data_IF_750466698912
#
_entry.id   IF_750466698912
#
_cell.length_a   1.000
_cell.length_b   1.000
_cell.length_c   1.000
_cell.angle_alpha   90.00
_cell.angle_beta   90.00
_cell.angle_gamma   90.00
#
_symmetry.space_group_name_H-M   'P 1'
#
loop_
_entity.id
_entity.type
_entity.pdbx_description
1 polymer ?
#
# COMPACT_ATOMS: atom_id res chain seq x y z
N UNK A 1 10.06 -10.71 21.48
CA UNK A 1 11.16 -10.93 22.12
C UNK A 1 12.27 -11.26 22.07
N UNK A 2 12.42 -12.47 21.60
CA UNK A 2 13.51 -13.32 21.43
C UNK A 2 14.38 -12.63 20.26
N UNK A 3 13.60 -12.55 18.94
CA UNK A 3 13.94 -12.04 17.87
C UNK A 3 14.81 -10.44 17.83
N UNK A 4 14.08 -10.02 18.45
CA UNK A 4 14.12 -8.10 18.91
C UNK A 4 15.56 -8.80 19.64
N UNK A 5 15.83 -9.19 20.09
CA UNK A 5 17.57 -8.87 20.58
C UNK A 5 18.14 -9.93 20.21
N UNK A 6 18.23 -11.19 19.13
CA UNK A 6 19.02 -11.54 18.03
C UNK A 6 19.20 -10.51 17.34
N UNK A 7 18.27 -9.76 16.49
CA UNK A 7 18.28 -9.34 15.43
C UNK A 7 19.51 -7.75 15.75
N UNK A 8 19.55 -7.58 17.15
CA UNK A 8 20.32 -6.09 18.15
C UNK A 8 21.50 -6.78 17.62
N UNK A 9 21.80 -8.25 18.39
CA UNK A 9 23.32 -8.65 18.56
C UNK A 9 23.95 -8.67 16.57
N UNK A 10 22.82 -9.12 16.07
CA UNK A 10 23.45 -9.51 14.76
C UNK A 10 23.98 -8.12 14.03
N UNK A 11 22.89 -6.92 14.39
CA UNK A 11 23.41 -5.58 13.79
C UNK A 11 24.40 -4.66 14.67
N UNK A 12 24.73 -5.28 16.19
CA UNK A 12 26.14 -4.91 16.41
C UNK A 12 27.49 -5.34 16.26
N UNK A 13 27.04 -6.68 16.03
CA UNK A 13 28.58 -7.61 15.47
C UNK A 13 28.76 -7.24 13.92
N UNK A 14 27.90 -6.72 13.13
CA UNK A 14 28.07 -6.04 11.58
C UNK A 14 28.81 -4.86 11.78
N UNK A 15 27.89 -3.55 12.71
CA UNK A 15 28.24 -2.53 12.86
C UNK A 15 29.92 -2.68 12.94
N UNK A 16 30.31 -3.45 14.15
CA UNK A 16 31.72 -3.94 14.22
C UNK A 16 32.44 -4.26 13.47
N UNK A 17 31.67 -5.34 12.27
CA UNK A 17 32.69 -5.74 11.22
C UNK A 17 32.85 -4.88 10.65
N UNK A 18 32.21 -4.06 10.10
CA UNK A 18 32.25 -3.10 9.42
C UNK A 18 33.30 -1.71 9.95
N UNK A 19 33.31 -1.42 11.05
CA UNK A 19 34.25 -0.71 12.08
C UNK A 19 35.91 -0.98 11.68
N UNK A 20 35.75 -2.22 11.82
CA UNK A 20 36.99 -3.07 12.06
C UNK A 20 37.82 -3.65 10.48
N UNK A 21 36.64 -4.02 9.56
CA UNK A 21 37.60 -4.88 8.45
C UNK A 21 37.31 -3.73 6.82
N UNK A 22 36.73 -2.57 6.86
CA UNK A 22 36.13 -1.66 6.13
C UNK A 22 35.08 -2.45 5.19
N UNK A 23 34.29 -1.31 4.30
CA UNK A 23 33.55 -1.76 3.71
C UNK A 23 33.53 -2.83 2.12
N UNK A 24 35.14 -2.47 1.92
CA UNK A 24 35.25 -3.18 0.96
C UNK A 24 34.89 -5.05 1.58
N UNK A 25 34.95 -5.11 2.55
CA UNK A 25 34.84 -6.41 3.14
C UNK A 25 33.43 -6.61 3.35
N UNK A 26 32.51 -5.69 3.73
CA UNK A 26 31.09 -6.14 3.88
C UNK A 26 30.30 -6.39 2.41
N UNK A 27 31.23 -6.07 1.24
CA UNK A 27 30.58 -6.34 -0.17
C UNK A 27 30.97 -7.58 0.05
N UNK A 28 32.14 -8.31 0.43
CA UNK A 28 32.57 -9.93 0.21
C UNK A 28 31.44 -10.90 1.15
N UNK A 29 31.45 -10.45 2.23
CA UNK A 29 30.64 -10.96 3.34
C UNK A 29 29.21 -11.15 2.68
N UNK A 30 28.79 -9.83 2.09
CA UNK A 30 26.91 -10.12 1.27
C UNK A 30 26.93 -10.95 0.08
N UNK A 31 28.60 -11.75 -0.58
CA UNK A 31 28.48 -12.39 -1.68
C UNK A 31 28.98 -13.77 -0.87
N UNK A 32 29.38 -13.97 0.72
CA UNK A 32 29.22 -15.26 0.84
C UNK A 32 27.60 -15.37 1.56
N UNK A 33 27.11 -14.39 2.10
CA UNK A 33 25.33 -15.15 3.17
C UNK A 33 24.25 -15.08 1.56
N UNK A 34 24.39 -14.08 0.69
CA UNK A 34 24.00 -14.44 -0.84
C UNK A 34 23.77 -16.38 -1.02
N UNK A 35 24.31 -17.12 -0.99
CA UNK A 35 24.52 -18.13 -0.89
C UNK A 35 23.89 -18.80 -0.45
N UNK A 36 22.46 -18.75 0.59
CA UNK A 36 21.39 -19.25 0.94
C UNK A 36 20.52 -18.77 1.59
N UNK A 37 19.58 -19.21 1.86
CA UNK A 37 17.93 -18.20 1.96
C UNK A 37 18.42 -17.31 3.25
N UNK A 38 18.79 -18.39 4.24
CA UNK A 38 19.33 -17.49 5.84
C UNK A 38 19.80 -16.23 5.87
N UNK A 39 21.21 -16.27 4.66
CA UNK A 39 21.83 -15.05 4.99
C UNK A 39 21.43 -14.00 3.45
N UNK A 40 20.24 -14.80 2.52
CA UNK A 40 19.65 -13.87 1.80
C UNK A 40 18.30 -12.96 2.93
N UNK A 41 18.22 -13.75 3.61
CA UNK A 41 17.15 -12.84 5.07
C UNK A 41 18.11 -12.27 5.52
N UNK A 42 19.33 -11.99 6.05
CA UNK A 42 19.89 -11.25 6.85
C UNK A 42 20.64 -9.77 6.39
N UNK A 43 20.65 -10.54 4.84
CA UNK A 43 21.01 -8.90 3.89
C UNK A 43 19.51 -8.08 4.17
N UNK A 44 18.60 -8.60 3.77
CA UNK A 44 17.26 -7.94 3.52
C UNK A 44 16.62 -6.81 5.14
N UNK A 45 17.23 -7.70 6.41
CA UNK A 45 16.71 -7.28 7.48
C UNK A 45 17.65 -6.46 7.92
N UNK A 46 18.91 -6.24 7.81
CA UNK A 46 19.70 -5.53 8.48
C UNK A 46 20.83 -4.49 7.76
N UNK A 47 20.25 -2.89 8.07
CA UNK A 47 20.98 -1.84 7.91
C UNK A 47 22.54 -2.03 7.15
N UNK A 48 22.88 -2.58 7.63
CA UNK A 48 24.52 -2.16 7.05
C UNK A 48 24.48 -3.01 5.94
N UNK A 49 23.69 -4.25 5.65
CA UNK A 49 23.81 -5.28 4.64
C UNK A 49 23.05 -4.80 3.35
N UNK A 50 21.98 -3.81 3.51
CA UNK A 50 21.13 -3.51 2.85
C UNK A 50 21.39 -2.59 1.63
N UNK A 51 22.65 -1.75 1.74
CA UNK A 51 23.36 -0.96 0.98
C UNK A 51 23.76 -2.10 -0.67
N UNK A 52 24.52 -2.70 -0.09
CA UNK A 52 24.80 -3.68 -1.48
C UNK A 52 23.89 -4.73 -1.75
N UNK A 53 22.99 -4.84 -0.98
CA UNK A 53 21.52 -5.43 -1.71
C UNK A 53 20.85 -4.34 -2.82
N UNK A 54 20.66 -3.41 -2.54
CA UNK A 54 20.04 -2.26 -3.33
C UNK A 54 21.56 -2.08 -4.42
N UNK A 55 22.41 -1.42 -4.21
CA UNK A 55 23.35 -1.52 -5.43
C UNK A 55 22.84 -3.23 -6.64
N UNK A 56 23.10 -3.73 -5.83
CA UNK A 56 23.44 -5.16 -6.76
C UNK A 56 21.77 -5.25 -7.50
N UNK A 57 20.65 -4.65 -6.36
CA UNK A 57 19.23 -5.06 -7.13
C UNK A 57 19.45 -3.84 -8.52
N UNK A 58 19.68 -2.68 -8.20
CA UNK A 58 19.78 -1.72 -9.66
C UNK A 58 20.71 -2.09 -10.44
N UNK A 59 21.51 -2.93 -10.40
CA UNK A 59 22.69 -3.24 -11.18
C UNK A 59 21.90 -4.31 -12.60
N UNK A 60 21.68 -5.33 -11.81
CA UNK A 60 20.02 -6.23 -12.39
C UNK A 60 19.25 -5.57 -13.21
N UNK A 61 18.73 -4.68 -12.54
CA UNK A 61 17.59 -4.27 -13.14
C UNK A 61 17.90 -2.64 -14.24
N UNK A 62 18.82 -2.62 -14.32
CA UNK A 62 19.56 -1.32 -15.16
C UNK A 62 19.31 -1.10 -16.67
N UNK A 63 18.35 -2.34 -16.98
CA UNK A 63 17.42 -1.84 -18.16
C UNK A 63 16.02 -1.26 -17.90
N UNK A 64 16.05 -1.33 -16.82
CA UNK A 64 14.37 -0.89 -16.68
C UNK A 64 14.64 0.64 -16.20
N UNK A 65 15.88 0.99 -16.48
CA UNK A 65 16.59 2.71 -16.62
C UNK A 65 16.41 3.09 -17.80
N UNK A 66 16.17 2.47 -19.09
CA UNK A 66 16.46 2.86 -20.47
C UNK A 66 14.54 3.14 -20.74
N UNK A 67 14.20 3.93 -20.93
CA UNK A 67 13.17 4.45 -21.14
C UNK A 67 12.77 3.68 -22.48
N UNK A 68 13.28 4.03 -23.88
CA UNK A 68 13.08 3.36 -24.73
C UNK A 68 12.88 1.90 -24.91
N UNK A 69 13.55 1.28 -23.74
CA UNK A 69 13.17 -0.22 -23.33
C UNK A 69 12.30 -0.46 -23.23
N UNK A 70 11.68 0.25 -21.68
CA UNK A 70 10.89 0.12 -20.80
C UNK A 70 9.33 0.14 -21.68
N UNK A 71 9.52 1.39 -22.88
CA UNK A 71 8.18 2.00 -23.23
C UNK A 71 8.08 0.94 -24.97
N UNK A 72 9.09 0.08 -25.50
CA UNK A 72 8.99 -0.49 -26.75
C UNK A 72 8.72 -2.19 -25.79
N UNK A 73 9.17 -2.37 -24.36
CA UNK A 73 8.82 -3.88 -24.08
C UNK A 73 7.16 -3.82 -23.10
N UNK A 74 6.48 -2.55 -22.67
CA UNK A 74 5.53 -2.35 -22.15
C UNK A 74 4.15 -2.88 -23.01
N UNK A 75 3.11 -3.62 -22.83
CA UNK A 75 2.38 -4.34 -23.22
C UNK A 75 0.95 -4.02 -22.74
N UNK A 76 -0.24 -3.95 -23.08
CA UNK A 76 -1.74 -3.66 -22.25
C UNK A 76 -2.25 -3.09 -23.55
N UNK A 77 -3.63 -1.99 -22.76
CA UNK A 77 -4.60 -1.03 -23.49
C UNK A 77 -3.60 -0.15 -23.67
N UNK A 78 -4.26 0.40 -24.98
CA UNK A 78 -4.02 1.68 -25.04
C UNK A 78 -2.18 1.82 -25.26
N UNK A 79 -1.63 1.30 -25.97
CA UNK A 79 -0.22 1.87 -26.14
C UNK A 79 -0.09 2.06 -27.74
N UNK A 80 -0.45 2.66 -28.37
CA UNK A 80 -0.02 3.19 -29.93
C UNK A 80 0.75 4.36 -29.82
N UNK A 81 1.73 4.63 -30.57
CA UNK A 81 2.50 5.57 -30.95
C UNK A 81 2.23 6.75 -29.86
N UNK A 82 1.13 7.58 -30.08
CA UNK A 82 0.97 8.74 -29.68
C UNK A 82 0.70 8.66 -28.12
N UNK A 83 0.12 7.71 -27.17
CA UNK A 83 0.36 7.48 -26.14
C UNK A 83 1.74 7.54 -25.60
N UNK A 84 2.73 6.37 -26.17
CA UNK A 84 4.18 6.83 -26.16
C UNK A 84 4.81 7.78 -25.75
N UNK A 85 4.61 8.62 -26.50
CA UNK A 85 5.47 10.08 -26.81
C UNK A 85 4.85 11.03 -25.93
N UNK A 86 3.37 10.47 -25.10
CA UNK A 86 2.77 11.36 -24.13
C UNK A 86 3.48 10.62 -22.58
N UNK A 87 3.95 9.96 -22.93
CA UNK A 87 4.42 8.99 -21.52
C UNK A 87 6.03 9.23 -21.51
N UNK A 88 6.65 9.91 -22.90
CA UNK A 88 8.07 9.84 -22.84
C UNK A 88 8.18 11.66 -22.52
N UNK A 89 6.99 11.97 -23.06
CA UNK A 89 6.92 13.69 -22.47
C UNK A 89 6.78 14.07 -21.12
N UNK A 90 5.57 13.25 -20.55
CA UNK A 90 5.69 13.18 -19.16
C UNK A 90 6.96 12.69 -18.41
N UNK A 91 7.77 11.42 -18.52
CA UNK A 91 8.68 10.71 -18.00
C UNK A 91 9.81 12.48 -18.05
N UNK A 92 10.16 13.04 -19.14
CA UNK A 92 10.96 14.06 -19.26
C UNK A 92 10.91 14.98 -18.11
N UNK A 93 9.43 15.80 -17.80
CA UNK A 93 9.32 16.70 -17.30
C UNK A 93 9.23 15.64 -15.39
N UNK A 94 9.41 14.84 -15.19
CA UNK A 94 9.49 14.14 -14.01
C UNK A 94 10.98 14.29 -13.86
N UNK A 95 11.24 13.99 -14.53
CA UNK A 95 13.26 13.07 -14.44
C UNK A 95 13.70 14.60 -14.23
N UNK A 96 13.38 16.11 -15.04
CA UNK A 96 14.31 17.37 -15.08
C UNK A 96 13.75 17.41 -13.60
N UNK A 97 12.30 17.35 -13.06
CA UNK A 97 12.18 18.27 -11.72
C UNK A 97 12.60 17.26 -10.99
N UNK A 98 12.76 16.17 -11.19
CA UNK A 98 13.67 14.98 -9.82
C UNK A 98 15.25 15.25 -9.94
N UNK A 99 15.72 15.42 -11.44
CA UNK A 99 17.16 15.31 -11.05
C UNK A 99 17.53 16.61 -10.56
N UNK A 100 16.70 17.90 -10.66
CA UNK A 100 17.08 18.89 -9.92
C UNK A 100 16.93 19.27 -9.07
N UNK A 101 15.98 18.56 -8.03
CA UNK A 101 15.48 18.43 -6.31
C UNK A 101 16.69 18.01 -5.83
N UNK A 102 16.90 16.79 -6.81
CA UNK A 102 18.42 15.75 -6.11
C UNK A 102 19.71 16.21 -6.21
N UNK A 103 20.05 17.42 -6.94
CA UNK A 103 20.78 18.29 -7.33
C UNK A 103 21.29 18.87 -6.33
N UNK A 104 20.39 19.87 -6.07
CA UNK A 104 19.91 21.22 -5.12
C UNK A 104 20.27 20.65 -4.14
N UNK A 105 19.81 19.51 -3.24
CA UNK A 105 19.83 19.03 -1.99
C UNK A 105 21.08 18.18 -1.51
N UNK A 106 21.71 17.63 -2.26
CA UNK A 106 22.81 17.20 -2.35
C UNK A 106 23.69 17.65 -2.73
N UNK A 107 24.18 18.89 -2.54
CA UNK A 107 25.02 19.72 -2.79
C UNK A 107 25.17 20.61 -1.30
N UNK A 108 23.88 20.87 -0.51
CA UNK A 108 24.21 21.07 0.81
C UNK A 108 24.11 20.31 1.81
N UNK A 109 24.50 19.00 1.20
CA UNK A 109 25.53 17.73 2.67
C UNK A 109 27.06 18.48 2.67
N UNK A 110 27.05 18.83 3.83
CA UNK A 110 28.44 18.67 4.75
C UNK A 110 29.01 17.60 5.47
N UNK A 111 29.74 16.60 4.45
CA UNK A 111 30.28 15.64 5.26
C UNK A 111 31.38 15.64 5.83
N UNK A 112 31.63 17.15 6.60
CA UNK A 112 32.64 16.96 7.93
C UNK A 112 31.76 17.31 8.97
N UNK A 113 30.52 17.35 9.14
CA UNK A 113 29.17 17.78 9.90
C UNK A 113 28.37 16.70 10.22
N UNK A 114 28.42 16.06 9.09
CA UNK A 114 27.07 14.84 9.31
C UNK A 114 25.60 15.16 9.16
N UNK A 115 25.45 16.22 8.48
CA UNK A 115 24.33 17.20 8.41
C UNK A 115 23.36 16.49 7.17
N UNK A 116 22.88 16.32 7.67
CA UNK A 116 21.57 15.75 6.41
C UNK A 116 20.88 17.00 5.75
N UNK A 117 20.32 17.06 4.79
CA UNK A 117 19.76 18.09 4.10
C UNK A 117 18.40 18.35 4.70
N UNK A 118 17.83 19.62 4.89
CA UNK A 118 16.66 20.05 5.59
C UNK A 118 15.84 20.10 4.50
N UNK A 119 15.12 18.69 4.94
CA UNK A 119 13.73 18.15 3.84
C UNK A 119 12.57 19.56 4.30
N UNK A 120 12.68 20.74 5.47
CA UNK A 120 11.38 20.75 5.62
C UNK A 120 10.93 21.70 4.57
N UNK A 121 11.63 22.13 3.81
CA UNK A 121 10.93 23.05 3.00
C UNK A 121 10.61 22.30 2.03
N UNK A 122 11.15 21.82 0.98
CA UNK A 122 10.56 20.62 0.36
C UNK A 122 9.34 20.10 0.70
N UNK A 123 9.32 19.55 1.64
CA UNK A 123 8.08 18.98 2.04
C UNK A 123 6.82 19.70 2.19
N UNK A 124 7.20 21.21 2.96
CA UNK A 124 6.11 22.27 3.07
C UNK A 124 5.63 22.62 1.81
N UNK A 125 6.83 22.61 0.65
CA UNK A 125 6.19 23.05 -1.18
C UNK A 125 5.09 22.29 -1.07
N UNK A 126 5.32 20.84 -1.52
CA UNK A 126 4.65 19.67 -1.33
C UNK A 126 3.36 19.98 -0.85
N UNK A 127 3.72 20.03 0.27
CA UNK A 127 1.62 20.02 0.67
C UNK A 127 1.05 21.27 0.36
N UNK A 128 1.55 22.53 0.10
CA UNK A 128 1.17 23.87 0.09
C UNK A 128 0.82 23.58 -1.73
N UNK A 129 1.61 22.75 -2.73
CA UNK A 129 1.44 22.44 -4.33
C UNK A 129 0.28 21.71 -4.52
N UNK A 130 -0.09 20.86 -3.95
CA UNK A 130 -0.72 19.51 -4.18
C UNK A 130 -2.00 19.92 -4.25
N UNK A 131 -3.26 19.92 -4.92
CA UNK A 131 -4.99 20.20 -4.86
C UNK A 131 -5.51 19.44 -4.17
N UNK A 132 -6.19 19.91 -3.36
CA UNK A 132 -7.17 18.85 -2.45
C UNK A 132 -8.06 18.51 -2.88
N UNK A 133 -8.05 17.10 -3.40
CA UNK A 133 -9.84 16.96 -4.15
C UNK A 133 -10.99 17.11 -3.22
N UNK A 134 -12.32 17.34 -3.84
CA UNK A 134 -12.86 17.38 -2.96
C UNK A 134 -14.03 16.16 -3.74
N UNK A 135 -14.84 15.67 -2.39
CA UNK A 135 -16.00 14.58 -3.66
C UNK A 135 -17.44 15.56 -3.80
N UNK A 136 -17.69 15.63 -5.32
CA UNK A 136 -19.12 16.31 -5.86
C UNK A 136 -19.86 15.35 -5.73
N UNK A 137 -21.24 15.26 -5.61
CA UNK A 137 -22.45 14.28 -6.05
C UNK A 137 -21.79 13.12 -6.09
N UNK A 138 -20.80 12.37 -5.09
CA UNK A 138 -20.72 11.06 -4.84
C UNK A 138 -19.31 10.89 -5.80
N UNK A 139 -18.55 11.65 -6.48
CA UNK A 139 -17.41 11.05 -7.48
C UNK A 139 -16.53 12.18 -7.42
N UNK A 140 -15.46 11.71 -7.42
CA UNK A 140 -13.48 12.28 -7.16
C UNK A 140 -13.86 13.14 -8.35
N UNK A 141 -13.54 14.54 -8.62
CA UNK A 141 -13.21 15.46 -9.50
C UNK A 141 -12.07 14.94 -9.83
N UNK A 142 -12.08 13.96 -11.09
CA UNK A 142 -10.47 14.07 -11.23
C UNK A 142 -10.46 13.94 -12.44
N UNK A 143 -9.90 15.20 -13.02
CA UNK A 143 -9.62 16.13 -14.34
C UNK A 143 -8.51 16.11 -14.87
N UNK A 144 -7.79 16.96 -16.57
CA UNK A 144 -6.33 16.77 -16.78
C UNK A 144 -5.42 17.41 -15.75
N UNK A 145 -5.95 19.38 -15.15
CA UNK A 145 -5.42 19.65 -14.45
C UNK A 145 -4.70 18.49 -13.29
N UNK A 146 -5.10 17.90 -12.94
CA UNK A 146 -4.91 16.80 -12.05
C UNK A 146 -3.57 16.30 -12.59
N UNK A 147 -4.17 15.05 -13.73
CA UNK A 147 -3.02 14.63 -13.82
C UNK A 147 -1.73 15.02 -14.55
N UNK A 148 -1.75 16.63 -14.92
CA UNK A 148 -1.28 17.30 -15.19
C UNK A 148 0.33 17.72 -14.31
N UNK A 149 -0.20 17.63 -13.18
CA UNK A 149 0.78 17.70 -12.06
C UNK A 149 1.25 16.46 -11.83
N UNK A 150 0.49 15.30 -12.12
CA UNK A 150 1.34 14.14 -11.21
C UNK A 150 2.75 14.19 -11.64
N UNK A 151 3.76 14.21 -12.82
CA UNK A 151 5.00 14.33 -13.04
C UNK A 151 5.12 14.91 -12.08
N UNK A 152 5.50 16.16 -11.53
CA UNK A 152 5.90 17.15 -10.34
C UNK A 152 5.52 16.42 -9.29
N UNK A 153 4.06 16.17 -8.67
CA UNK A 153 3.96 15.63 -7.43
C UNK A 153 5.14 14.38 -7.23
N UNK A 154 4.78 13.53 -8.35
CA UNK A 154 6.04 11.89 -8.15
C UNK A 154 7.14 12.47 -7.87
N UNK A 155 8.01 13.18 -8.83
CA UNK A 155 9.12 13.59 -8.31
C UNK A 155 9.46 14.47 -7.02
N UNK A 156 9.15 15.70 -6.79
CA UNK A 156 8.88 15.57 -5.25
C UNK A 156 8.85 14.45 -4.17
N UNK A 157 7.68 13.55 -4.28
CA UNK A 157 7.70 12.65 -3.23
C UNK A 157 9.31 11.68 -3.56
N UNK A 158 9.35 11.59 -4.60
CA UNK A 158 10.49 10.01 -4.97
C UNK A 158 11.74 10.80 -4.54
N UNK A 159 11.54 12.75 -4.20
CA UNK A 159 13.38 13.17 -4.25
C UNK A 159 13.19 13.45 -2.72
N UNK A 160 11.68 13.31 -2.09
CA UNK A 160 12.35 13.26 -0.27
C UNK A 160 11.99 11.60 -0.13
N UNK A 161 11.80 10.55 -0.66
CA UNK A 161 11.90 9.12 -0.39
C UNK A 161 13.30 9.00 -0.68
N UNK A 162 14.36 9.39 -1.65
CA UNK A 162 15.81 8.93 -1.94
C UNK A 162 16.61 10.02 -1.10
N UNK A 163 16.08 11.47 -0.91
CA UNK A 163 17.01 11.99 0.06
C UNK A 163 16.80 11.51 1.41
N UNK A 164 15.87 11.10 2.28
CA UNK A 164 15.96 10.15 3.07
C UNK A 164 16.57 8.78 3.41
N UNK A 165 16.17 8.10 2.29
CA UNK A 165 17.92 7.40 2.08
C UNK A 165 19.11 7.30 1.61
N UNK A 166 19.97 8.54 2.22
CA UNK A 166 21.05 9.31 1.62
C UNK A 166 22.33 8.24 2.37
N UNK A 167 22.37 7.42 3.94
CA UNK A 167 23.09 7.31 3.90
C UNK A 167 24.17 6.28 3.87
N UNK A 168 23.63 5.13 2.78
CA UNK A 168 24.30 4.52 1.97
C UNK A 168 25.36 5.18 1.03
N UNK A 169 24.89 5.64 0.33
CA UNK A 169 25.51 7.18 -0.57
C UNK A 169 26.39 8.07 0.12
N UNK A 170 25.88 8.62 1.17
CA UNK A 170 26.36 9.96 1.71
C UNK A 170 28.15 9.18 2.71
N UNK A 171 27.97 8.19 2.91
CA UNK A 171 28.83 7.12 3.01
C UNK A 171 30.07 6.67 2.23
N UNK A 172 29.42 6.64 1.02
CA UNK A 172 30.24 6.24 -0.24
C UNK A 172 30.83 7.29 -0.96
N UNK A 173 30.74 8.57 -0.65
CA UNK A 173 31.18 9.72 -1.57
C UNK A 173 32.66 9.44 -1.59
N UNK A 174 32.87 10.39 -2.54
CA UNK A 174 34.14 9.98 -3.30
C UNK A 174 34.83 8.55 -3.89
N UNK A 175 34.36 7.98 -4.34
CA UNK A 175 34.13 6.79 -4.71
C UNK A 175 33.08 6.94 -5.92
N UNK A 176 33.85 6.42 -7.15
CA UNK A 176 33.58 6.59 -8.82
C UNK A 176 31.98 5.95 -8.63
N UNK A 177 31.31 4.84 -7.82
CA UNK A 177 30.08 4.12 -7.58
C UNK A 177 29.18 5.11 -6.36
N UNK A 178 29.73 5.83 -6.15
CA UNK A 178 28.84 6.14 -5.08
C UNK A 178 27.20 6.85 -5.32
N UNK A 179 26.71 6.76 -7.27
CA UNK A 179 25.33 7.22 -7.03
C UNK A 179 24.95 5.86 -7.39
N UNK A 180 25.42 4.49 -7.10
CA UNK A 180 24.57 3.45 -7.45
C UNK A 180 23.84 2.82 -6.10
N UNK A 181 24.67 4.02 -4.84
CA UNK A 181 23.68 3.69 -3.20
C UNK A 181 22.59 4.60 -3.33
N UNK A 182 22.57 5.12 -4.01
CA UNK A 182 21.04 5.81 -3.72
C UNK A 182 19.87 5.38 -4.50
N UNK A 183 19.11 5.53 -3.34
CA UNK A 183 17.82 4.50 -3.74
C UNK A 183 16.96 5.61 -4.57
N UNK A 184 16.60 5.25 -5.79
CA UNK A 184 16.15 5.95 -6.45
C UNK A 184 15.38 5.51 -7.81
N UNK A 185 13.63 5.81 -8.03
CA UNK A 185 12.95 5.13 -8.80
C UNK A 185 13.79 4.72 -10.22
N UNK A 186 13.20 3.41 -10.41
CA UNK A 186 13.48 2.95 -11.64
C UNK A 186 12.32 3.60 -13.16
N UNK A 187 12.92 3.75 -14.36
CA UNK A 187 12.04 4.16 -15.39
C UNK A 187 10.55 3.22 -15.73
N UNK A 188 10.59 1.70 -15.41
CA UNK A 188 9.66 1.31 -15.52
C UNK A 188 8.70 1.63 -14.27
N UNK A 189 9.10 1.77 -12.73
CA UNK A 189 8.32 2.45 -12.07
C UNK A 189 7.56 3.46 -11.98
N UNK A 190 8.19 4.59 -12.57
CA UNK A 190 7.80 5.98 -13.26
C UNK A 190 6.30 5.46 -13.94
N UNK A 191 6.48 4.88 -15.10
CA UNK A 191 5.38 4.66 -16.40
C UNK A 191 4.79 3.79 -15.38
N UNK A 192 5.02 3.05 -15.04
CA UNK A 192 3.62 2.29 -13.89
C UNK A 192 2.83 3.29 -13.39
N UNK A 193 3.50 4.11 -12.42
CA UNK A 193 2.43 5.21 -11.84
C UNK A 193 1.67 6.14 -12.42
N UNK A 194 2.36 6.53 -14.35
CA UNK A 194 1.33 7.19 -14.85
C UNK A 194 0.48 6.48 -15.46
N UNK A 195 0.29 4.86 -15.65
CA UNK A 195 -0.94 4.12 -15.86
C UNK A 195 -2.01 4.24 -14.86
N UNK A 196 -1.31 3.87 -13.67
CA UNK A 196 -2.18 4.03 -12.53
C UNK A 196 -2.87 5.48 -12.74
N UNK A 197 -2.45 6.66 -12.51
CA UNK A 197 -3.20 7.67 -12.57
C UNK A 197 -3.71 7.83 -13.85
N UNK A 198 -3.83 7.25 -14.64
CA UNK A 198 -4.72 7.61 -15.94
C UNK A 198 -3.93 8.03 -17.03
N UNK A 199 -2.77 8.05 -16.82
CA UNK A 199 -2.39 8.42 -18.17
C UNK A 199 -1.61 8.19 -19.27
N UNK A 200 -2.24 9.08 -20.35
CA UNK A 200 -1.63 7.89 -21.66
C UNK A 200 -3.24 6.92 -21.77
N UNK A 201 -4.28 6.90 -21.47
CA UNK A 201 -5.54 6.24 -21.90
C UNK A 201 -6.17 7.45 -23.36
N UNK A 202 -6.80 6.61 -23.69
CA UNK A 202 -7.56 6.99 -24.85
C UNK A 202 -9.31 6.90 -24.54
N UNK A 203 -9.63 8.29 -24.79
CA UNK A 203 -11.30 7.43 -24.79
C UNK A 203 -11.86 7.90 -26.06
N UNK A 204 -12.75 6.89 -26.67
CA UNK A 204 -13.41 6.71 -28.18
C UNK A 204 -14.57 7.34 -27.73
N UNK A 205 -14.67 8.50 -28.64
CA UNK A 205 -15.81 9.08 -28.67
C UNK A 205 -17.19 7.92 -29.48
N UNK A 206 -17.89 8.37 -29.24
CA UNK A 206 -19.31 7.65 -29.84
C UNK A 206 -20.15 9.23 -30.26
N UNK A 207 -20.12 9.06 -31.90
CA UNK A 207 -21.12 9.72 -32.35
C UNK A 207 -22.17 9.24 -33.09
N UNK A 208 -23.27 9.72 -32.65
CA UNK A 208 -24.53 9.30 -33.74
C UNK A 208 -24.62 8.08 -33.36
N UNK A 209 -24.09 7.01 -32.79
CA UNK A 209 -24.60 5.78 -32.54
C UNK A 209 -23.33 4.61 -33.91
N UNK A 210 -22.60 5.37 -34.35
CA UNK A 210 -21.33 5.04 -35.25
C UNK A 210 -20.00 5.45 -34.39
N UNK A 211 -19.36 4.32 -34.34
CA UNK A 211 -18.13 4.54 -33.78
C UNK A 211 -16.97 5.28 -34.99
N UNK A 212 -16.81 6.97 -34.50
CA UNK A 212 -16.29 7.78 -35.77
C UNK A 212 -15.34 7.81 -35.11
N UNK A 213 -13.50 7.49 -35.08
CA UNK A 213 -12.82 7.10 -34.70
C UNK A 213 -11.89 8.09 -34.10
N UNK A 214 -11.84 9.20 -33.53
CA UNK A 214 -11.79 10.17 -32.97
C UNK A 214 -11.12 10.08 -31.12
N UNK A 215 -10.16 9.49 -31.54
CA UNK A 215 -8.82 9.03 -30.04
C UNK A 215 -8.92 10.51 -29.36
N UNK A 216 -9.71 10.76 -28.22
CA UNK A 216 -9.14 11.53 -27.06
C UNK A 216 -8.48 11.13 -26.01
N UNK A 217 -7.52 11.97 -25.81
CA UNK A 217 -6.90 11.52 -24.04
C UNK A 217 -8.07 11.64 -23.62
N UNK A 218 -7.72 10.24 -22.58
CA UNK A 218 -8.92 10.37 -21.57
C UNK A 218 -8.54 10.93 -20.15
N UNK A 219 -9.31 12.14 -19.74
CA UNK A 219 -8.91 12.82 -18.72
C UNK A 219 -9.59 11.89 -17.22
N UNK A 220 -9.97 10.97 -17.10
CA UNK A 220 -10.61 10.23 -16.25
C UNK A 220 -9.55 9.61 -15.39
N UNK A 221 -10.17 8.79 -13.88
CA UNK A 221 -8.96 8.17 -13.66
C UNK A 221 -10.30 7.14 -13.58
N UNK A 222 -9.78 5.87 -13.62
CA UNK A 222 -10.70 4.17 -13.88
C UNK A 222 -10.10 3.70 -13.35
N UNK A 223 -10.55 2.07 -12.97
CA UNK A 223 -9.70 1.16 -12.11
C UNK A 223 -8.95 0.53 -13.19
N UNK A 224 -7.43 0.36 -12.57
CA UNK A 224 -6.85 -0.19 -13.79
C UNK A 224 -6.32 -1.35 -13.39
N UNK A 225 -5.45 -2.29 -14.15
CA UNK A 225 -4.52 -2.73 -13.28
C UNK A 225 -3.02 -2.80 -13.58
N UNK A 226 -1.93 -3.10 -12.91
CA UNK A 226 -0.54 -3.13 -13.81
C UNK A 226 0.24 -4.20 -13.08
N UNK A 227 0.42 -5.20 -14.08
CA UNK A 227 1.63 -5.99 -14.00
C UNK A 227 2.60 -5.74 -14.03
N UNK A 228 3.30 -6.25 -12.83
CA UNK A 228 4.84 -5.57 -12.41
C UNK A 228 5.81 -7.07 -11.74
N UNK A 229 6.57 -7.14 -12.26
CA UNK A 229 7.76 -8.23 -11.84
C UNK A 229 7.99 -8.55 -10.79
N UNK A 230 8.00 -9.56 -10.23
CA UNK A 230 8.74 -9.92 -8.96
C UNK A 230 10.46 -9.80 -9.03
N UNK A 231 10.09 -8.11 -7.36
CA UNK A 231 11.82 -8.09 -7.53
C UNK A 231 11.73 -6.67 -8.24
N UNK A 232 10.97 -6.02 -9.33
CA UNK A 232 10.79 -4.84 -9.74
C UNK A 232 10.44 -3.55 -8.91
N UNK A 233 10.18 -4.07 -7.79
CA UNK A 233 9.59 -2.82 -7.15
C UNK A 233 8.07 -2.49 -6.53
N UNK A 234 7.52 -3.48 -6.89
CA UNK A 234 5.99 -3.11 -6.92
C UNK A 234 5.21 -2.60 -5.85
N UNK A 235 6.42 -2.62 -4.50
CA UNK A 235 5.89 -2.52 -3.13
C UNK A 235 6.33 -0.53 -3.37
N UNK A 236 7.64 -0.23 -3.83
CA UNK A 236 7.78 1.39 -3.93
C UNK A 236 6.32 1.77 -4.30
N UNK A 237 5.67 1.20 -5.89
CA UNK A 237 4.77 1.41 -6.71
C UNK A 237 3.69 1.52 -5.77
N UNK A 238 2.84 0.62 -5.00
CA UNK A 238 2.00 1.16 -4.15
C UNK A 238 2.07 2.15 -2.95
N UNK A 239 3.25 1.89 -2.33
CA UNK A 239 3.59 2.79 -1.39
C UNK A 239 3.64 4.92 -1.97
N UNK A 240 3.93 5.33 -3.26
CA UNK A 240 3.89 6.11 -3.95
C UNK A 240 2.49 6.60 -4.66
N UNK A 241 2.13 5.43 -4.75
CA UNK A 241 0.35 6.00 -5.31
C UNK A 241 -0.54 5.68 -4.24
N UNK A 242 -0.15 5.48 -2.94
CA UNK A 242 -0.85 5.80 -1.63
C UNK A 242 -0.52 7.16 -1.40
N UNK A 243 0.90 7.62 -1.54
CA UNK A 243 1.15 9.36 -1.06
C UNK A 243 0.36 10.17 -1.51
N UNK A 244 0.39 9.69 -3.50
CA UNK A 244 -0.31 10.77 -4.00
C UNK A 244 -1.75 10.85 -3.66
N UNK A 245 -2.83 9.74 -3.29
CA UNK A 245 -4.29 9.57 -2.94
C UNK A 245 -3.87 10.63 -1.91
N UNK A 246 -3.30 10.26 -0.87
CA UNK A 246 -3.06 10.59 0.69
C UNK A 246 -2.92 12.05 0.93
N UNK A 247 -2.07 12.89 -0.23
CA UNK A 247 -1.84 14.00 -0.91
C UNK A 247 -2.97 15.02 -1.27
N UNK A 248 -3.41 14.47 -2.18
CA UNK A 248 -4.97 14.48 -2.78
C UNK A 248 -6.01 14.76 -1.72
N UNK A 249 -6.24 14.79 -0.50
CA UNK A 249 -7.11 14.63 0.33
C UNK A 249 -7.79 13.11 0.52
N UNK A 250 -7.67 11.95 -0.06
CA UNK A 250 -8.21 10.49 0.01
C UNK A 250 -8.04 9.63 0.90
N UNK A 251 -8.51 9.03 1.92
CA UNK A 251 -8.53 8.05 2.46
C UNK A 251 -8.06 6.41 1.80
N UNK A 252 -6.84 6.07 1.79
CA UNK A 252 -5.94 5.02 1.03
C UNK A 252 -6.26 3.87 2.07
N UNK A 253 -6.61 2.38 1.49
CA UNK A 253 -6.59 1.40 2.02
C UNK A 253 -6.09 0.48 1.15
N UNK A 254 -4.70 0.17 1.45
CA UNK A 254 -3.77 -1.09 0.35
C UNK A 254 -3.96 -2.34 1.38
N UNK A 255 -4.48 -2.88 0.79
CA UNK A 255 -4.93 -4.43 0.63
C UNK A 255 -3.76 -5.34 -0.12
N UNK A 256 -3.52 -6.25 0.97
CA UNK A 256 -2.22 -7.03 0.88
C UNK A 256 -2.83 -8.37 1.68
N UNK A 257 -1.72 -9.45 0.73
CA UNK A 257 -2.45 -10.92 0.92
C UNK A 257 -1.90 -11.18 2.06
N UNK A 258 -1.24 -10.76 2.94
CA UNK A 258 -0.88 -11.20 4.05
C UNK A 258 -0.27 -10.19 5.44
N UNK A 259 -1.14 -10.29 6.61
CA UNK A 259 -0.36 -9.46 7.38
C UNK A 259 1.18 -8.70 7.38
N UNK A 260 2.03 -10.06 7.38
CA UNK A 260 3.60 -10.08 7.59
C UNK A 260 3.65 -8.98 6.95
N UNK A 261 3.05 -8.87 5.52
CA UNK A 261 3.74 -7.87 4.04
C UNK A 261 2.80 -6.82 4.35
N UNK A 262 1.51 -6.79 4.72
CA UNK A 262 1.00 -5.11 5.09
C UNK A 262 1.90 -4.29 5.96
N UNK A 263 2.04 -5.19 7.10
CA UNK A 263 3.10 -4.41 8.48
C UNK A 263 4.80 -4.05 7.66
N UNK A 264 5.03 -4.66 7.07
CA UNK A 264 6.37 -4.56 6.51
C UNK A 264 6.09 -3.62 5.64
N UNK A 265 5.61 -3.18 4.63
CA UNK A 265 5.24 -2.15 3.81
C UNK A 265 5.14 -1.05 4.48
N UNK A 266 3.86 -1.20 5.45
CA UNK A 266 3.62 -0.08 6.16
C UNK A 266 4.98 0.78 6.79
N UNK A 267 6.00 -0.75 7.45
CA UNK A 267 7.23 0.28 8.31
C UNK A 267 8.28 0.75 7.28
N UNK A 268 8.30 0.27 6.72
CA UNK A 268 9.39 0.26 5.15
C UNK A 268 9.18 2.05 4.63
N UNK A 269 8.23 1.91 4.18
CA UNK A 269 7.18 3.54 4.08
C UNK A 269 7.05 4.40 5.55
N UNK A 270 7.20 4.11 6.53
CA UNK A 270 6.31 4.68 7.41
C UNK A 270 6.97 6.42 8.18
N UNK A 271 8.18 6.16 7.50
CA UNK A 271 9.45 7.86 8.14
C UNK A 271 8.73 8.79 6.54
N UNK A 272 8.42 8.43 5.42
CA UNK A 272 7.71 8.85 3.79
C UNK A 272 6.70 9.80 4.62
N UNK A 273 5.78 8.54 5.44
CA UNK A 273 4.48 8.80 5.16
C UNK A 273 4.02 10.14 6.51
N UNK A 274 4.88 9.72 7.41
CA UNK A 274 5.01 11.29 8.91
C UNK A 274 5.69 12.19 8.19
N UNK A 275 6.48 12.26 7.65
CA UNK A 275 7.28 13.52 6.58
C UNK A 275 6.36 14.37 6.14
N UNK A 276 5.62 13.48 5.32
CA UNK A 276 4.37 14.09 4.24
C UNK A 276 3.33 14.40 5.04
N UNK A 277 3.01 13.88 6.60
CA UNK A 277 1.76 14.18 7.23
C UNK A 277 0.84 13.67 6.40
N UNK A 278 0.58 12.27 6.28
CA UNK A 278 -0.43 11.42 5.68
C UNK A 278 -0.50 9.93 5.85
N UNK A 279 0.38 9.87 7.48
CA UNK A 279 0.29 8.18 7.74
C UNK A 279 -0.91 8.40 8.12
N UNK A 280 -2.36 8.74 8.86
CA UNK A 280 -3.40 8.82 9.16
C UNK A 280 -4.52 8.47 8.33
N UNK A 281 -4.06 8.64 6.67
CA UNK A 281 -4.89 8.63 5.62
C UNK A 281 -4.43 7.52 5.03
N UNK A 282 -3.28 6.89 5.06
CA UNK A 282 -2.90 5.19 4.94
C UNK A 282 -3.10 4.36 5.38
N UNK A 283 -3.86 3.57 5.10
CA UNK A 283 -4.17 2.06 6.23
C UNK A 283 -4.01 0.64 4.98
N UNK A 284 -2.47 -0.04 5.93
CA UNK A 284 -2.13 -1.48 5.06
C UNK A 284 -2.90 -2.37 6.24
N UNK A 285 -3.40 -3.02 5.45
CA UNK A 285 -3.70 -4.40 5.83
C UNK A 285 -4.12 -5.58 4.91
N UNK A 286 -4.82 -6.75 5.74
CA UNK A 286 -5.34 -7.93 4.96
C UNK A 286 -6.58 -7.55 4.52
N UNK A 287 -7.08 -8.28 3.15
CA UNK A 287 -8.67 -7.78 2.51
C UNK A 287 -9.45 -8.34 3.34
N UNK A 288 -9.75 -8.98 4.05
CA UNK A 288 -10.41 -9.36 4.95
C UNK A 288 -10.46 -8.24 6.02
N UNK A 289 -9.74 -8.02 7.00
CA UNK A 289 -9.57 -6.91 7.71
C UNK A 289 -9.71 -5.18 6.77
N UNK A 290 -9.71 -5.11 5.96
CA UNK A 290 -10.09 -3.77 5.57
C UNK A 290 -11.40 -3.95 4.82
N UNK A 291 -12.13 -4.91 4.54
CA UNK A 291 -13.32 -5.06 4.25
C UNK A 291 -14.23 -4.75 5.72
N UNK A 292 -13.96 -6.11 6.80
CA UNK A 292 -14.57 -5.74 7.93
C UNK A 292 -14.38 -4.75 8.38
N UNK A 293 -13.10 -3.41 8.49
CA UNK A 293 -13.24 -2.11 8.91
C UNK A 293 -13.87 -1.24 8.25
N UNK A 294 -14.51 -1.45 7.00
CA UNK A 294 -15.29 -1.00 5.73
C UNK A 294 -16.58 -0.86 6.44
N UNK A 295 -16.87 -2.28 6.69
CA UNK A 295 -18.52 -3.00 6.63
C UNK A 295 -18.96 -2.04 8.02
N UNK A 296 -18.20 -2.22 9.24
CA UNK A 296 -18.22 -1.64 10.36
C UNK A 296 -18.22 -0.30 10.91
N UNK A 297 -17.58 0.04 9.95
CA UNK A 297 -17.44 2.05 9.69
C UNK A 297 -18.21 2.71 10.25
N UNK A 298 -19.75 2.76 9.88
CA UNK A 298 -20.81 2.85 10.53
C UNK A 298 -21.25 2.33 11.95
N UNK A 299 -21.30 1.03 12.13
CA UNK A 299 -21.97 0.52 12.65
C UNK A 299 -21.51 -0.83 13.21
N UNK A 300 -20.82 -1.58 14.61
CA UNK A 300 -20.36 -2.78 14.38
C UNK A 300 -22.02 -4.03 14.07
N UNK A 301 -21.92 -4.91 13.18
CA UNK A 301 -22.70 -5.29 12.55
C UNK A 301 -23.15 -6.45 13.01
N UNK A 302 -22.02 -7.37 14.20
CA UNK A 302 -22.28 -8.26 15.51
C UNK A 302 -23.05 -8.09 16.64
N UNK A 303 -22.44 -6.85 17.13
CA UNK A 303 -23.18 -6.29 18.31
C UNK A 303 -24.54 -6.23 18.11
N UNK A 304 -24.93 -5.22 17.09
CA UNK A 304 -26.30 -4.98 16.63
C UNK A 304 -27.09 -6.07 16.60
N UNK A 305 -26.65 -7.33 15.76
CA UNK A 305 -27.42 -8.14 15.81
C UNK A 305 -27.71 -8.94 16.88
N UNK A 306 -26.64 -9.24 17.83
CA UNK A 306 -26.73 -9.69 19.25
C UNK A 306 -27.26 -9.26 19.75
N UNK A 307 -27.48 -7.38 20.04
CA UNK A 307 -28.15 -6.52 20.65
C UNK A 307 -30.10 -7.19 20.32
N UNK A 308 -30.05 -6.84 18.93
CA UNK A 308 -31.60 -7.44 18.52
C UNK A 308 -31.64 -8.56 19.42
N UNK A 309 -31.13 -9.67 18.89
CA UNK A 309 -31.59 -11.02 19.27
C UNK A 309 -31.42 -10.91 21.07
N UNK A 310 -30.55 -10.43 21.77
CA UNK A 310 -30.65 -10.77 22.94
C UNK A 310 -31.19 -9.34 24.07
N UNK A 311 -31.43 -8.44 23.31
CA UNK A 311 -32.88 -7.32 24.35
C UNK A 311 -33.64 -6.54 23.60
N UNK A 312 -34.31 -7.34 22.01
CA UNK A 312 -35.14 -7.15 21.41
C UNK A 312 -34.96 -5.55 21.24
N UNK A 313 -33.88 -4.95 20.59
CA UNK A 313 -33.77 -3.41 19.79
C UNK A 313 -33.76 -3.44 18.37
N UNK A 314 -34.68 -3.36 18.21
CA UNK A 314 -34.94 -3.66 17.00
C UNK A 314 -34.87 -2.04 15.75
N UNK A 315 -34.19 -1.14 17.23
CA UNK A 315 -34.12 0.47 16.05
C UNK A 315 -32.47 0.24 15.85
N UNK A 316 -32.10 0.44 14.71
CA UNK A 316 -30.77 0.97 14.42
C UNK A 316 -30.94 2.17 15.16
N UNK A 317 -30.09 3.11 16.23
CA UNK A 317 -30.25 4.48 16.52
C UNK A 317 -29.17 4.97 15.36
N UNK A 318 -30.13 5.87 14.80
CA UNK A 318 -29.34 6.81 14.15
C UNK A 318 -27.94 7.71 14.33
N UNK A 319 -26.91 6.72 13.92
CA UNK A 319 -25.44 7.56 14.15
C UNK A 319 -25.63 8.73 13.35
N UNK A 320 -25.93 10.01 14.49
CA UNK A 320 -26.68 11.67 14.08
C UNK A 320 -24.52 11.87 13.57
N UNK A 321 -23.69 11.08 12.82
CA UNK A 321 -22.49 11.26 12.79
C UNK A 321 -22.62 12.12 11.65
N UNK A 322 -23.04 13.58 10.75
CA UNK A 322 -22.84 13.70 9.33
C UNK A 322 -21.07 13.42 9.29
N UNK A 323 -20.67 12.82 9.39
CA UNK A 323 -19.40 12.52 9.06
C UNK A 323 -18.87 13.34 7.61
N UNK A 324 -18.23 14.22 7.19
CA UNK A 324 -18.04 14.30 5.82
C UNK A 324 -17.00 13.29 5.37
N UNK A 325 -17.72 13.00 3.96
CA UNK A 325 -16.77 11.40 3.91
C UNK A 325 -15.74 11.86 3.26
N UNK A 326 -14.72 11.77 3.45
CA UNK A 326 -13.50 11.86 2.06
C UNK A 326 -13.49 11.10 1.61
N UNK A 327 -13.44 10.99 0.12
CA UNK A 327 -12.76 9.83 -1.03
C UNK A 327 -12.15 9.01 -0.52
N UNK A 328 -12.42 7.81 -0.83
CA UNK A 328 -11.89 6.54 -0.23
C UNK A 328 -11.47 6.20 -1.64
N UNK A 329 -9.86 5.21 -1.68
CA UNK A 329 -9.33 4.90 -2.47
C UNK A 329 -8.77 3.60 -1.92
N UNK A 330 -9.06 2.06 -2.80
CA UNK A 330 -8.38 0.93 -2.48
C UNK A 330 -7.42 0.37 -3.68
N UNK A 331 -6.37 0.59 -3.07
CA UNK A 331 -4.84 -0.34 -3.95
C UNK A 331 -4.96 -1.70 -3.01
N UNK A 332 -4.75 -2.98 -4.18
CA UNK A 332 -4.90 -4.13 -4.37
C UNK A 332 -3.84 -4.58 -4.62
N UNK A 333 -2.88 -5.20 -3.65
CA UNK A 333 -1.84 -5.76 -4.08
C UNK A 333 -2.08 -7.24 -4.69
N UNK A 334 -1.46 -7.93 -5.14
CA UNK A 334 -1.61 -9.15 -5.53
C UNK A 334 -2.66 -9.74 -5.86
N UNK A 335 -2.96 -9.22 -7.19
CA UNK A 335 -4.59 -9.45 -7.67
C UNK A 335 -5.16 -10.71 -8.05
N UNK A 336 -4.22 -11.47 -8.24
CA UNK A 336 -4.51 -12.98 -8.79
C UNK A 336 -4.72 -13.75 -7.43
N UNK A 337 -4.62 -13.40 -6.38
CA UNK A 337 -4.43 -13.69 -4.58
C UNK A 337 -6.24 -13.42 -4.49
N UNK A 338 -6.38 -12.04 -4.91
CA UNK A 338 -7.42 -11.65 -4.57
C UNK A 338 -8.89 -12.28 -5.24
N UNK A 339 -8.33 -12.28 -6.84
CA UNK A 339 -10.05 -13.21 -7.87
C UNK A 339 -9.13 -15.08 -7.82
N UNK A 340 -9.03 -14.85 -6.55
CA UNK A 340 -8.86 -16.40 -6.13
C UNK A 340 -10.13 -16.89 -5.41
N UNK A 341 -10.61 -17.71 -6.02
CA UNK A 341 -11.97 -18.87 -5.42
C UNK A 341 -12.38 -18.30 -3.76
N UNK A 342 -10.88 -18.90 -3.30
CA UNK A 342 -10.82 -18.07 -1.39
C UNK A 342 -11.66 -17.03 -1.52
N UNK A 343 -12.09 -15.93 -2.37
CA UNK A 343 -12.26 -14.60 -2.10
C UNK A 343 -13.01 -13.96 -3.28
N UNK A 344 -12.64 -13.77 -4.23
CA UNK A 344 -13.86 -13.37 -5.44
C UNK A 344 -14.90 -14.23 -5.34
N UNK A 345 -15.28 -15.94 -5.35
CA UNK A 345 -15.99 -16.71 -5.39
C UNK A 345 -16.30 -16.89 -3.89
N UNK A 346 -16.36 -16.31 -2.75
CA UNK A 346 -16.47 -16.29 -1.70
C UNK A 346 -17.54 -15.54 -0.72
N UNK A 347 -18.28 -16.52 -0.10
CA UNK A 347 -20.06 -15.97 0.65
C UNK A 347 -19.05 -15.08 1.84
N UNK A 348 -19.46 -13.89 1.92
CA UNK A 348 -18.63 -13.17 3.23
C UNK A 348 -19.72 -13.46 4.52
N UNK A 349 -19.71 -14.38 5.61
CA UNK A 349 -20.95 -14.70 6.33
C UNK A 349 -20.42 -13.78 7.53
N UNK A 350 -20.85 -12.98 8.30
CA UNK A 350 -20.51 -12.20 9.17
C UNK A 350 -21.62 -13.45 10.16
N UNK A 351 -21.18 -13.95 11.15
CA UNK A 351 -21.74 -14.56 11.94
C UNK A 351 -21.48 -14.04 13.47
N UNK A 352 -22.59 -14.13 14.37
CA UNK A 352 -22.43 -13.82 15.94
C UNK A 352 -22.60 -14.98 16.91
N UNK A 353 -21.33 -14.85 17.70
CA UNK A 353 -21.77 -16.15 18.68
C UNK A 353 -22.89 -15.26 20.04
N UNK A 354 -23.74 -16.20 19.95
CA UNK A 354 -24.69 -15.81 21.31
C UNK A 354 -24.73 -16.79 22.26
N UNK A 355 -24.10 -16.37 23.65
CA UNK A 355 -23.87 -17.04 24.83
C UNK A 355 -24.79 -16.43 25.73
N UNK A 356 -25.58 -17.69 25.98
CA UNK A 356 -26.86 -17.24 27.31
C UNK A 356 -26.63 -17.91 27.74
N UNK A 357 -27.32 -18.11 29.40
CA UNK A 357 -27.88 -20.03 30.23
C UNK A 357 -28.51 -20.55 30.05
N UNK A 358 -29.82 -19.17 29.30
CA UNK A 358 -30.74 -20.77 29.08
C UNK A 358 -30.66 -21.80 27.64
N UNK A 359 -29.69 -21.08 27.09
CA UNK A 359 -29.45 -21.98 26.01
C UNK A 359 -28.81 -23.37 25.88
N UNK A 360 -27.15 -22.86 26.92
CA UNK A 360 -26.87 -24.14 28.01
C UNK A 360 -27.17 -25.24 28.93
N UNK A 361 -28.56 -24.47 29.53
CA UNK A 361 -29.22 -25.40 30.20
C UNK A 361 -30.19 -26.25 29.22
N UNK A 362 -30.70 -25.70 28.08
CA UNK A 362 -31.26 -26.41 26.93
C UNK A 362 -30.86 -27.48 26.42
N UNK A 363 -29.17 -27.01 25.93
CA UNK A 363 -28.43 -28.00 25.79
C UNK A 363 -28.06 -29.00 26.57
N UNK A 364 -27.98 -28.87 27.74
CA UNK A 364 -27.45 -29.69 28.68
C UNK A 364 -28.43 -30.65 29.23
N UNK A 365 -30.32 -30.13 29.30
CA UNK A 365 -31.07 -31.28 29.43
C UNK A 365 -31.17 -31.73 28.14
N UNK A 366 -31.04 -31.23 26.75
CA UNK A 366 -31.23 -32.69 25.77
C UNK A 366 -29.92 -33.61 25.93
N UNK A 367 -29.12 -33.11 26.14
CA UNK A 367 -27.50 -34.26 26.32
C UNK A 367 -27.68 -35.19 27.76
N UNK A 368 -28.36 -34.95 28.84
CA UNK A 368 -28.09 -35.54 29.54
C UNK A 368 -29.35 -36.75 29.67
N UNK A 369 -30.39 -36.73 28.80
CA UNK A 369 -31.69 -37.33 28.42
C UNK A 369 -31.73 -37.04 27.18
N UNK A 370 -30.42 -38.30 26.52
CA UNK A 370 -30.04 -38.83 25.18
C UNK A 370 -31.42 -39.45 24.41
N UNK A 371 -32.01 -39.92 24.90
CA UNK A 371 -33.12 -41.22 24.50
C UNK A 371 -34.57 -39.58 24.69
N UNK A 372 -34.20 -38.57 24.76
CA UNK A 372 -35.71 -37.63 24.78
C UNK A 372 -36.63 -38.00 23.55
N UNK A 373 -38.20 -37.56 23.64
CA UNK A 373 -39.38 -37.97 22.72
C UNK A 373 -39.05 -37.39 21.96
N UNK A 374 -40.14 -37.17 20.49
CA UNK A 374 -40.47 -36.17 19.64
C UNK A 374 -40.87 -34.74 20.35
N UNK A 375 -40.12 -33.86 19.30
CA UNK A 375 -40.40 -32.52 19.65
C UNK A 375 -41.32 -31.90 20.89
N UNK A 376 -42.30 -32.10 20.50
CA UNK A 376 -43.91 -32.05 21.78
C UNK A 376 -43.37 -32.29 23.03
N UNK A 377 -42.46 -32.97 23.23
CA UNK A 377 -42.19 -33.62 25.17
C UNK A 377 -40.90 -32.22 25.40
N UNK A 378 -39.53 -32.18 24.39
CA UNK A 378 -38.85 -31.20 24.73
C UNK A 378 -39.72 -29.85 24.34
N UNK A 379 -40.65 -29.37 24.11
CA UNK A 379 -41.34 -28.21 24.64
C UNK A 379 -41.47 -27.94 25.57
N UNK A 380 -42.12 -28.91 26.19
CA UNK A 380 -42.81 -28.99 27.71
C UNK A 380 -41.85 -28.80 28.85
N UNK A 381 -40.47 -29.12 28.23
CA UNK A 381 -39.61 -28.86 29.38
C UNK A 381 -39.47 -27.61 29.99
N UNK A 382 -39.13 -27.20 31.57
CA UNK A 382 -38.67 -25.90 32.25
C UNK A 382 -37.57 -25.35 30.62
N UNK A 383 -36.44 -26.22 30.66
CA UNK A 383 -35.36 -25.26 29.94
C UNK A 383 -35.56 -24.91 28.65
N UNK A 384 -36.96 -25.91 27.88
CA UNK A 384 -37.13 -25.31 26.44
C UNK A 384 -38.17 -23.87 26.54
N UNK A 385 -38.98 -23.79 27.92
CA UNK A 385 -39.53 -22.76 27.96
C UNK A 385 -38.87 -21.55 28.37
N UNK A 386 -37.84 -21.53 29.08
CA UNK A 386 -36.68 -20.59 29.42
C UNK A 386 -36.61 -19.75 28.35
N UNK A 387 -35.30 -20.90 27.52
CA UNK A 387 -34.88 -20.43 26.73
C UNK A 387 -35.64 -19.82 25.45
N UNK A 388 -37.38 -20.38 25.05
CA UNK A 388 -37.99 -19.79 24.36
C UNK A 388 -38.46 -18.59 24.74
N UNK A 389 -38.86 -18.01 26.41
CA UNK A 389 -39.09 -16.79 26.49
C UNK A 389 -38.10 -15.96 26.36
N UNK A 390 -37.10 -16.82 26.54
CA UNK A 390 -35.79 -15.62 26.57
C UNK A 390 -35.56 -14.96 25.21
N UNK A 391 -35.40 -15.92 23.73
CA UNK A 391 -35.71 -15.33 22.63
C UNK A 391 -36.83 -15.49 21.80
N UNK A 392 -38.04 -15.17 22.73
CA UNK A 392 -39.63 -14.86 22.11
C UNK A 392 -39.73 -13.09 21.62
N UNK A 393 -39.04 -13.29 20.20
CA UNK A 393 -39.37 -11.86 19.65
C UNK A 393 -40.50 -11.59 18.81
#
# INVERSE_FOLDING_TARGET
MFDTKINTNIDECLKHFQRTQGRAKIEQLTMILERDEIGSRLISEHSVLSGEDWRKRREKMQKQDDLKYVLEELTGDDLDKDTKEILEKRYALFRNVYEGLISEHLSEFNPKIQKEPNLNILISDIKSSVPVIVKKNNKVEWDRSIQDQIPQILAQIFAVWTLKNTQNYNNMRGIDSAQSYLLMPHVAQIISLFRIFGIGFTKHVKVFGFRIGWKHISDDLFNNLVEVGTGEGKSVILAIVACVFALLGMDVKCSCYSEYLSQRYKNDFASLFQALGIDERIEYGTFNRLCENFLNEQCNLRDKVRDMILQNKNSLDQTNTTVQTRPKVLLIDEVDVFLSEKFYGGLYTPSVLIRDPTIKNLLSTLWNNRYLPPLRSIKNTSAYIDCAQRFSN
#
